data_IF_259653544400
#
_entry.id   IF_259653544400
#
_cell.length_a   1.000
_cell.length_b   1.000
_cell.length_c   1.000
_cell.angle_alpha   90.00
_cell.angle_beta   90.00
_cell.angle_gamma   90.00
#
_symmetry.space_group_name_H-M   'P 1'
#
loop_
_entity.id
_entity.type
_entity.pdbx_description
1 polymer ?
#
# COMPACT_ATOMS: atom_id res chain seq x y z
N UNK A 1 13.06 23.07 2.56
CA UNK A 1 12.63 22.18 2.18
C UNK A 1 13.36 22.03 0.80
N UNK A 2 14.16 20.65 0.07
CA UNK A 2 14.94 20.73 -0.50
C UNK A 2 13.77 20.88 -2.29
N UNK A 3 13.03 20.82 -1.78
CA UNK A 3 12.04 20.22 -3.08
C UNK A 3 11.79 21.97 -3.63
N UNK A 4 11.77 22.47 -2.67
CA UNK A 4 11.17 24.26 -3.00
C UNK A 4 12.62 25.19 -3.29
N UNK A 5 13.90 24.22 -3.22
CA UNK A 5 15.60 24.99 -3.51
C UNK A 5 15.37 24.74 -5.33
N UNK A 6 14.86 23.50 -5.85
CA UNK A 6 15.25 22.97 -6.91
C UNK A 6 13.75 23.44 -7.83
N UNK A 7 13.15 23.53 -7.38
CA UNK A 7 11.64 24.25 -8.20
C UNK A 7 11.86 25.52 -8.75
N UNK A 8 11.10 25.48 -9.68
CA UNK A 8 11.06 27.06 -10.34
C UNK A 8 9.81 27.82 -9.44
N UNK A 9 9.24 28.88 -9.51
CA UNK A 9 7.68 28.96 -9.56
C UNK A 9 6.77 28.20 -10.55
N UNK A 10 5.74 28.04 -9.99
CA UNK A 10 4.65 27.59 -10.38
C UNK A 10 5.13 25.76 -10.57
N UNK A 11 6.19 25.07 -10.90
CA UNK A 11 6.63 23.72 -10.35
C UNK A 11 6.17 22.97 -9.30
N UNK A 12 5.61 21.64 -9.71
CA UNK A 12 5.11 20.77 -8.87
C UNK A 12 6.00 20.00 -7.85
N UNK A 13 5.36 19.89 -6.56
CA UNK A 13 5.91 18.83 -5.90
C UNK A 13 4.87 17.79 -5.98
N UNK A 14 5.10 16.60 -5.92
CA UNK A 14 3.91 15.59 -6.11
C UNK A 14 4.41 14.51 -5.96
N UNK A 15 3.77 14.13 -4.28
CA UNK A 15 4.21 13.12 -3.66
C UNK A 15 3.01 11.49 -3.73
N UNK A 16 3.68 10.36 -4.37
CA UNK A 16 2.83 9.26 -4.62
C UNK A 16 2.71 8.78 -3.41
N UNK A 17 1.59 7.40 -3.50
CA UNK A 17 1.23 6.77 -2.93
C UNK A 17 0.31 5.54 -3.52
N UNK A 18 1.05 4.47 -3.27
CA UNK A 18 0.31 2.94 -4.04
C UNK A 18 -0.37 2.42 -3.02
N UNK A 19 -1.78 2.17 -2.77
CA UNK A 19 -2.79 1.92 -2.25
C UNK A 19 -3.24 0.65 -2.48
N UNK A 20 -2.78 -0.84 -1.64
CA UNK A 20 -3.45 -2.14 -2.61
C UNK A 20 -4.49 -2.83 -1.49
N UNK A 21 -5.97 -2.46 -2.48
CA UNK A 21 -7.30 -2.98 -1.96
C UNK A 21 -7.31 -4.31 -2.22
N UNK A 22 -7.09 -5.63 -2.28
CA UNK A 22 -7.07 -7.55 -2.18
C UNK A 22 -8.21 -7.34 -1.72
N UNK A 23 -8.99 -8.75 -2.51
CA UNK A 23 -10.25 -8.84 -2.17
C UNK A 23 -10.46 -9.45 -0.50
N UNK A 24 -11.50 -9.20 -0.03
CA UNK A 24 -11.55 -9.94 1.28
C UNK A 24 -10.92 -10.89 1.82
N UNK A 25 -11.02 -11.77 1.15
CA UNK A 25 -10.85 -13.33 1.46
C UNK A 25 -9.19 -13.38 1.03
N UNK A 26 -8.31 -12.61 0.23
CA UNK A 26 -7.08 -13.25 0.00
C UNK A 26 -6.26 -11.80 1.36
N UNK A 27 -7.22 -10.94 1.41
CA UNK A 27 -7.01 -9.83 2.80
C UNK A 27 -6.41 -10.82 3.82
N UNK A 28 -7.44 -11.61 4.11
CA UNK A 28 -8.17 -12.41 5.15
C UNK A 28 -7.31 -13.31 5.86
N UNK A 29 -7.14 -13.95 4.45
CA UNK A 29 -6.17 -15.12 4.39
C UNK A 29 -4.55 -14.58 4.65
N UNK A 30 -4.09 -13.89 4.18
CA UNK A 30 -2.91 -13.43 4.69
C UNK A 30 -2.61 -12.63 5.49
N UNK A 31 -3.05 -11.93 5.91
CA UNK A 31 -3.20 -11.45 7.81
C UNK A 31 -3.36 -12.50 8.32
N UNK A 32 -4.01 -13.59 8.37
CA UNK A 32 -3.79 -14.47 9.65
C UNK A 32 -2.45 -15.51 9.07
N UNK A 33 -2.26 -15.33 8.12
CA UNK A 33 -0.74 -16.35 7.72
C UNK A 33 0.01 -14.82 8.79
N UNK A 34 0.27 -13.54 8.42
CA UNK A 34 1.19 -13.13 9.08
C UNK A 34 1.38 -13.00 10.63
N UNK A 35 0.30 -12.80 10.76
CA UNK A 35 0.01 -13.00 12.25
C UNK A 35 0.42 -14.35 13.47
N UNK A 36 0.53 -15.43 12.68
CA UNK A 36 1.26 -16.67 13.01
C UNK A 36 3.02 -16.36 12.98
N UNK A 37 3.10 -15.97 11.78
CA UNK A 37 4.81 -15.90 11.32
C UNK A 37 5.53 -15.19 11.47
N UNK A 38 4.75 -13.73 11.74
CA UNK A 38 5.76 -12.45 11.65
C UNK A 38 5.72 -12.00 13.64
N UNK A 39 6.48 -12.38 14.15
CA UNK A 39 6.51 -11.66 15.49
C UNK A 39 6.10 -10.19 15.39
N UNK A 40 5.05 -9.84 16.61
CA UNK A 40 4.83 -8.43 16.74
C UNK A 40 4.06 -7.55 15.35
N UNK A 41 3.40 -8.44 14.46
CA UNK A 41 2.24 -8.03 13.42
C UNK A 41 1.21 -7.88 14.43
N UNK A 42 0.02 -6.56 13.64
CA UNK A 42 -0.62 -6.47 14.41
C UNK A 42 -1.56 -7.24 14.73
N UNK A 43 -2.61 -7.49 15.62
CA UNK A 43 -4.01 -8.11 16.10
C UNK A 43 -4.78 -7.90 15.00
N UNK A 44 -5.78 -8.86 15.15
CA UNK A 44 -6.73 -8.53 14.15
C UNK A 44 -7.84 -7.46 15.25
N UNK A 45 -7.93 -6.01 13.94
CA UNK A 45 -8.45 -4.84 15.07
C UNK A 45 -10.37 -5.45 14.96
N UNK A 46 -10.58 -5.32 16.29
CA UNK A 46 -12.32 -5.90 16.33
C UNK A 46 -13.15 -4.32 15.24
N UNK A 47 -14.26 -5.34 14.89
CA UNK A 47 -14.71 -4.64 13.98
C UNK A 47 -14.90 -4.11 12.22
N UNK A 48 -15.43 -3.60 11.56
CA UNK A 48 -15.90 -4.34 9.82
C UNK A 48 -14.45 -3.63 9.33
N UNK A 49 -13.80 -4.10 8.53
CA UNK A 49 -12.89 -4.04 7.78
C UNK A 49 -12.81 -2.67 7.01
N UNK A 50 -12.04 -2.09 7.43
CA UNK A 50 -11.83 -0.54 6.85
C UNK A 50 -11.41 -0.48 5.38
N UNK A 51 -11.70 0.20 4.34
CA UNK A 51 -10.56 0.46 2.98
C UNK A 51 -9.31 0.21 3.50
N UNK A 52 -8.23 -0.08 2.75
CA UNK A 52 -6.51 0.48 2.55
C UNK A 52 -6.13 1.53 2.90
N UNK A 53 -7.20 2.32 2.25
CA UNK A 53 -6.77 3.82 1.89
C UNK A 53 -6.75 4.40 3.34
N UNK A 54 -7.71 4.27 4.08
CA UNK A 54 -7.80 4.52 5.44
C UNK A 54 -6.36 4.51 6.41
N UNK A 55 -5.87 3.42 5.89
CA UNK A 55 -4.77 2.90 6.90
C UNK A 55 -3.50 4.58 6.06
N UNK A 56 -4.13 4.68 5.23
CA UNK A 56 -2.79 5.69 4.66
C UNK A 56 -3.10 7.45 4.82
N UNK A 57 -4.26 7.26 5.55
CA UNK A 57 -4.64 8.73 5.74
C UNK A 57 -3.58 9.51 6.78
N UNK A 58 -3.30 9.05 8.08
CA UNK A 58 -2.32 9.32 8.72
C UNK A 58 -0.92 10.03 8.06
N UNK A 59 -0.64 9.02 6.81
CA UNK A 59 0.14 9.20 5.96
C UNK A 59 0.94 10.63 5.19
N UNK A 60 -0.61 10.82 4.83
CA UNK A 60 -0.61 11.79 3.36
C UNK A 60 -1.58 13.05 4.41
N UNK A 61 -1.97 13.10 5.10
CA UNK A 61 -1.89 14.03 6.18
C UNK A 61 -0.77 14.70 6.68
N UNK A 62 -0.23 13.91 7.20
CA UNK A 62 1.31 14.27 7.51
C UNK A 62 2.27 14.49 6.31
N UNK A 63 1.97 14.49 5.06
CA UNK A 63 2.95 15.02 3.97
C UNK A 63 2.35 16.43 3.28
N UNK A 64 0.38 16.46 3.42
CA UNK A 64 -0.38 17.81 3.38
C UNK A 64 1.03 18.55 4.72
N UNK A 65 0.69 18.08 5.74
CA UNK A 65 1.04 19.06 6.72
C UNK A 65 2.88 19.74 6.74
N UNK A 66 3.56 18.62 5.90
CA UNK A 66 4.71 19.39 5.95
C UNK A 66 4.76 19.81 4.63
N UNK A 67 4.23 19.80 3.87
CA UNK A 67 4.37 20.86 2.48
C UNK A 67 3.74 22.13 2.64
N UNK A 68 2.69 22.25 4.07
CA UNK A 68 2.18 23.50 4.26
C UNK A 68 3.06 24.36 4.92
N UNK A 69 3.94 23.35 5.77
CA UNK A 69 4.75 24.37 6.80
C UNK A 69 5.99 24.71 6.41
N UNK A 70 5.94 24.15 5.41
CA UNK A 70 7.33 24.79 4.49
C UNK A 70 7.40 26.14 4.22
N UNK A 71 6.07 26.55 3.68
CA UNK A 71 5.42 28.29 3.60
C UNK A 71 6.07 28.77 2.11
N UNK A 72 6.88 27.31 1.85
CA UNK A 72 7.14 27.71 0.29
C UNK A 72 6.39 26.99 -1.39
N UNK A 73 5.30 26.51 -0.46
CA UNK A 73 4.12 25.70 -1.65
C UNK A 73 3.09 26.42 -1.21
N UNK A 74 1.91 26.44 -2.23
CA UNK A 74 0.64 27.00 -1.98
C UNK A 74 0.16 25.68 -1.17
N UNK A 75 -1.32 25.37 -1.28
CA UNK A 75 -2.32 24.75 -0.79
C UNK A 75 -2.14 23.26 -1.41
N UNK A 76 -2.22 22.86 -0.72
CA UNK A 76 -2.23 21.26 -1.49
C UNK A 76 -3.00 20.25 -1.41
N UNK A 77 -3.20 19.37 -2.81
CA UNK A 77 -4.21 19.06 -3.00
C UNK A 77 -3.98 17.20 -3.42
N UNK A 78 -5.04 17.00 -2.62
CA UNK A 78 -5.15 15.52 -2.69
C UNK A 78 -5.82 14.73 -4.23
N UNK A 79 -4.92 14.27 -5.21
CA UNK A 79 -5.32 13.70 -6.44
C UNK A 79 -5.34 11.95 -6.38
N UNK A 80 -6.63 11.40 -6.88
CA UNK A 80 -6.52 10.18 -6.59
C UNK A 80 -6.88 9.56 -8.25
N UNK A 81 -6.37 7.98 -8.09
CA UNK A 81 -6.07 7.08 -9.34
C UNK A 81 -6.53 6.16 -8.83
N UNK A 82 -7.86 6.03 -9.62
CA UNK A 82 -8.65 4.49 -9.04
C UNK A 82 -8.01 3.02 -10.32
N UNK A 83 -7.82 2.16 -10.24
CA UNK A 83 -7.27 0.99 -11.37
C UNK A 83 -7.70 -0.74 -10.75
N UNK A 84 -7.68 -1.06 -11.62
CA UNK A 84 -7.62 -3.02 -11.28
C UNK A 84 -6.28 -3.74 -12.16
N UNK A 85 -6.36 -4.65 -11.54
CA UNK A 85 -5.73 -5.78 -12.21
C UNK A 85 -5.72 -7.33 -11.89
N UNK A 86 -6.24 -7.85 -12.80
CA UNK A 86 -6.03 -9.20 -12.39
C UNK A 86 -4.84 -10.46 -12.32
N UNK A 87 -4.83 -10.60 -11.11
CA UNK A 87 -3.80 -11.68 -10.89
C UNK A 87 -3.78 -13.12 -11.11
N UNK A 88 -3.23 -14.14 -12.02
CA UNK A 88 -3.11 -14.92 -11.40
C UNK A 88 -2.56 -15.65 -10.40
N UNK A 89 -2.31 -17.19 -9.60
CA UNK A 89 -1.58 -17.06 -8.43
C UNK A 89 -0.57 -17.13 -8.53
N UNK A 90 0.44 -17.29 -10.16
CA UNK A 90 1.63 -17.34 -9.83
C UNK A 90 2.18 -16.23 -10.44
N UNK A 91 1.29 -14.98 -10.48
CA UNK A 91 1.55 -13.53 -10.74
C UNK A 91 1.94 -13.25 -9.57
N UNK A 92 0.80 -13.49 -8.56
CA UNK A 92 0.82 -12.98 -7.48
C UNK A 92 1.87 -13.57 -6.80
N UNK A 93 2.02 -15.21 -6.99
CA UNK A 93 3.05 -15.54 -5.61
C UNK A 93 4.96 -14.87 -5.92
N UNK A 94 5.04 -15.10 -7.53
CA UNK A 94 6.08 -14.09 -8.02
C UNK A 94 6.21 -12.49 -7.14
N UNK A 95 5.06 -11.95 -7.01
CA UNK A 95 4.84 -10.26 -6.63
C UNK A 95 5.33 -10.16 -5.40
N UNK A 96 4.75 -11.06 -4.55
CA UNK A 96 4.94 -11.25 -2.96
C UNK A 96 6.08 -11.09 -2.33
N UNK A 97 7.06 -12.19 -2.84
CA UNK A 97 8.49 -12.34 -2.06
C UNK A 97 9.39 -10.57 -2.28
N UNK A 98 8.64 -9.40 -3.09
CA UNK A 98 9.52 -8.46 -3.17
C UNK A 98 8.68 -7.23 -2.61
N UNK A 99 7.64 -7.63 -1.50
CA UNK A 99 6.74 -6.63 -0.39
C UNK A 99 7.94 -6.70 1.07
N UNK A 100 8.04 -5.47 1.30
CA UNK A 100 9.09 -5.07 1.99
C UNK A 100 9.11 -5.91 3.78
N UNK A 101 7.62 -6.30 3.86
CA UNK A 101 7.62 -6.88 5.24
C UNK A 101 8.50 -8.78 4.97
N UNK A 102 7.97 -9.29 3.66
CA UNK A 102 8.32 -10.28 3.25
C UNK A 102 9.88 -10.82 2.99
N UNK A 103 10.34 -9.56 2.45
CA UNK A 103 11.71 -9.61 1.77
C UNK A 103 12.93 -9.84 3.29
N UNK A 104 12.21 -9.46 4.46
CA UNK A 104 13.01 -9.90 5.57
C UNK A 104 12.30 -11.32 6.76
N UNK A 105 11.87 -11.89 5.99
CA UNK A 105 11.44 -13.72 6.17
C UNK A 105 12.25 -14.22 6.25
N UNK A 106 12.62 -15.03 6.63
CA UNK A 106 13.62 -16.46 7.16
C UNK A 106 13.24 -17.46 5.72
N UNK A 107 13.63 -18.08 4.91
CA UNK A 107 13.33 -18.88 3.95
C UNK A 107 12.31 -19.68 3.74
N UNK A 108 12.47 -20.45 4.88
CA UNK A 108 11.09 -21.30 5.65
C UNK A 108 9.88 -20.48 5.85
N UNK A 109 9.99 -19.57 6.65
CA UNK A 109 8.65 -19.01 6.75
C UNK A 109 8.25 -18.02 5.31
N UNK A 110 9.13 -17.61 4.44
CA UNK A 110 8.92 -17.05 3.58
C UNK A 110 8.02 -18.32 2.18
N UNK A 111 8.25 -19.88 2.37
CA UNK A 111 7.98 -20.83 1.60
C UNK A 111 6.41 -21.21 2.13
N UNK A 112 6.53 -20.81 3.47
CA UNK A 112 5.10 -21.08 4.35
C UNK A 112 3.86 -20.34 3.67
N UNK A 113 4.76 -18.51 3.71
CA UNK A 113 3.65 -17.72 3.71
C UNK A 113 3.29 -18.08 2.09
N UNK A 114 4.07 -18.08 1.19
CA UNK A 114 3.83 -18.59 -0.12
C UNK A 114 2.70 -19.68 -0.76
N UNK A 115 2.96 -20.79 0.12
CA UNK A 115 2.22 -21.99 -0.02
C UNK A 115 0.24 -21.87 0.40
N UNK A 116 0.81 -20.87 1.87
CA UNK A 116 -0.54 -20.98 2.24
C UNK A 116 -1.70 -19.65 1.60
N UNK A 117 -0.60 -18.58 1.11
CA UNK A 117 -1.02 -17.68 0.10
C UNK A 117 -1.65 -18.22 -1.39
N UNK A 118 -1.02 -19.08 -2.11
CA UNK A 118 -1.36 -20.06 -2.73
C UNK A 118 -2.50 -20.71 -3.19
N UNK A 119 -2.96 -21.53 -1.76
CA UNK A 119 -4.22 -22.49 -1.53
C UNK A 119 -5.02 -21.77 -1.35
N UNK A 120 -5.08 -20.36 -0.63
CA UNK A 120 -5.56 -19.56 -0.78
C UNK A 120 -6.51 -19.08 -1.83
N UNK A 121 -5.55 -18.69 -3.07
CA UNK A 121 -6.17 -18.28 -4.27
C UNK A 121 -6.67 -19.35 -5.13
N UNK A 122 -5.85 -20.64 -5.12
CA UNK A 122 -6.92 -21.45 -5.53
C UNK A 122 -8.37 -22.06 -4.90
N UNK A 123 -8.87 -21.79 -3.45
CA UNK A 123 -9.62 -21.58 -2.68
C UNK A 123 -10.86 -20.67 -3.69
N UNK A 124 -10.49 -19.54 -4.51
CA UNK A 124 -11.47 -18.63 -5.18
C UNK A 124 -11.31 -18.76 -6.57
N UNK A 125 -10.71 -19.99 -7.02
CA UNK A 125 -10.31 -20.18 -8.86
C UNK A 125 -9.52 -20.01 -9.29
N UNK A 126 -8.39 -19.92 -8.60
CA UNK A 126 -6.70 -19.53 -9.37
C UNK A 126 -6.36 -18.33 -9.47
N UNK A 127 -7.09 -16.93 -9.05
CA UNK A 127 -6.61 -16.32 -9.52
C UNK A 127 -8.04 -14.89 -8.67
N UNK A 128 -6.90 -13.69 -8.77
CA UNK A 128 -8.22 -12.34 -8.21
C UNK A 128 -8.18 -11.06 -9.06
N UNK A 129 -8.95 -10.53 -9.01
CA UNK A 129 -8.82 -8.81 -9.10
C UNK A 129 -8.48 -8.16 -8.15
N UNK A 130 -7.48 -7.63 -8.12
CA UNK A 130 -6.66 -6.01 -7.29
C UNK A 130 -7.05 -5.51 -7.59
N UNK A 131 -7.92 -4.43 -6.62
CA UNK A 131 -7.92 -2.69 -6.97
C UNK A 131 -6.78 -1.88 -5.98
N UNK A 132 -6.53 -0.87 -7.13
CA UNK A 132 -5.81 0.06 -6.76
C UNK A 132 -5.94 1.06 -6.30
N UNK A 133 -5.80 2.21 -5.65
CA UNK A 133 -5.87 3.18 -5.82
C UNK A 133 -4.40 4.01 -5.49
N UNK A 134 -3.99 5.06 -6.69
CA UNK A 134 -2.97 5.73 -6.88
C UNK A 134 -3.41 7.10 -5.77
N UNK A 135 -2.57 7.40 -4.94
CA UNK A 135 -2.99 9.12 -4.36
C UNK A 135 -1.67 9.61 -4.46
N UNK A 136 -2.13 11.10 -4.69
CA UNK A 136 -0.96 11.96 -5.14
C UNK A 136 -1.38 13.43 -4.15
N UNK A 137 -0.51 13.90 -3.17
CA UNK A 137 -0.43 14.69 -2.28
C UNK A 137 0.53 15.91 -2.57
N UNK A 138 -0.21 16.76 -3.50
CA UNK A 138 0.98 17.65 -4.33
C UNK A 138 0.64 19.42 -4.12
N UNK A 139 1.63 19.98 -4.53
CA UNK A 139 1.03 21.42 -4.46
C UNK A 139 2.45 22.22 -5.53
N UNK A 140 1.93 23.26 -5.88
CA UNK A 140 2.71 24.06 -6.67
C UNK A 140 3.66 25.05 -5.60
N UNK A 141 4.74 25.27 -6.33
CA UNK A 141 5.67 25.70 -5.73
C UNK A 141 5.47 27.41 -5.71
N UNK A 142 5.34 28.31 -4.95
CA UNK A 142 5.16 29.44 -4.86
C UNK A 142 6.12 30.31 -5.60
#
# INVERSE_FOLDING_TARGET
MKAAEVLRPGGRLAAFWHVFEPPPIVAENLAAVYRRLIPGFPPRESGPRKPALDGYRPLLARAAGGIREAGAFGESEEWRFGWQRFYTRDEWLDQMPTSGILTRLPPDALSEVLAEAGAAIDGIGGGFTMAYVTVVVTAARL
#
